data_IF_148705082756
#
_entry.id   IF_148705082756
#
_cell.length_a   1.000
_cell.length_b   1.000
_cell.length_c   1.000
_cell.angle_alpha   90.00
_cell.angle_beta   90.00
_cell.angle_gamma   90.00
#
_symmetry.space_group_name_H-M   'P 1'
#
loop_
_entity.id
_entity.type
_entity.pdbx_description
1 polymer ?
#
# COMPACT_ATOMS: atom_id res chain seq x y z
N UNK A 1 -15.78 45.37 2.32
CA UNK A 1 -15.38 46.20 1.37
C UNK A 1 -14.06 46.35 1.09
N UNK A 2 -13.42 46.49 -0.16
CA UNK A 2 -13.79 46.53 -1.11
C UNK A 2 -12.43 45.92 -2.14
N UNK A 3 -13.19 44.94 -4.01
CA UNK A 3 -12.80 44.68 -4.88
C UNK A 3 -10.99 45.04 -5.19
N UNK A 4 -10.51 44.21 -5.31
CA UNK A 4 -9.80 44.43 -6.37
C UNK A 4 -9.55 43.65 -7.83
N UNK A 5 -10.27 44.33 -8.71
CA UNK A 5 -10.51 44.19 -10.34
C UNK A 5 -9.16 43.26 -10.84
N UNK A 6 -8.89 42.25 -11.10
CA UNK A 6 -7.67 42.00 -12.27
C UNK A 6 -8.46 42.57 -13.99
N UNK A 7 -8.05 43.33 -14.23
CA UNK A 7 -8.09 43.85 -15.68
C UNK A 7 -6.97 43.34 -16.59
N UNK A 8 -7.99 42.38 -17.59
CA UNK A 8 -7.25 42.01 -18.50
C UNK A 8 -7.08 42.90 -19.29
N UNK A 9 -6.05 42.97 -19.47
CA UNK A 9 -5.56 44.65 -20.56
C UNK A 9 -5.25 44.65 -21.94
N UNK A 10 -6.75 44.88 -22.86
CA UNK A 10 -6.38 45.03 -23.68
C UNK A 10 -7.33 46.81 -24.21
N UNK A 11 -6.61 47.83 -24.83
CA UNK A 11 -7.30 49.38 -24.70
C UNK A 11 -8.24 49.33 -25.92
N UNK A 12 -8.52 48.35 -27.10
CA UNK A 12 -9.04 48.05 -28.05
C UNK A 12 -10.64 47.73 -27.80
N UNK A 13 -11.53 48.11 -28.22
CA UNK A 13 -13.20 47.43 -27.97
C UNK A 13 -12.87 45.74 -28.44
N UNK A 14 -13.23 45.22 -27.44
CA UNK A 14 -13.24 43.87 -27.71
C UNK A 14 -14.00 43.21 -29.27
N UNK A 15 -14.94 43.89 -29.51
CA UNK A 15 -15.62 43.42 -30.74
C UNK A 15 -14.69 43.43 -32.08
N UNK A 16 -13.80 44.44 -32.15
CA UNK A 16 -12.45 45.39 -32.99
C UNK A 16 -11.35 43.45 -33.03
N UNK A 17 -11.13 43.16 -31.69
CA UNK A 17 -10.27 42.02 -31.57
C UNK A 17 -11.48 40.70 -32.06
N UNK A 18 -12.27 40.56 -31.88
CA UNK A 18 -12.68 39.53 -32.44
C UNK A 18 -13.39 39.63 -33.80
N UNK A 19 -13.32 40.36 -34.42
CA UNK A 19 -13.53 41.27 -35.90
C UNK A 19 -11.82 40.48 -36.41
N UNK A 20 -11.19 40.78 -36.23
CA UNK A 20 -9.53 40.37 -36.42
C UNK A 20 -9.40 39.12 -36.65
N UNK A 21 -9.50 38.96 -35.64
CA UNK A 21 -8.85 37.36 -35.00
C UNK A 21 -10.38 35.97 -36.14
N UNK A 22 -11.83 36.80 -36.43
CA UNK A 22 -12.27 35.88 -37.42
C UNK A 22 -11.91 36.03 -39.25
N UNK A 23 -11.09 37.66 -39.24
CA UNK A 23 -10.46 37.39 -40.26
C UNK A 23 -9.16 36.74 -40.50
N UNK A 24 -8.80 36.86 -39.65
CA UNK A 24 -7.41 36.33 -39.52
C UNK A 24 -7.25 34.51 -39.68
N UNK A 25 -8.39 33.96 -38.94
CA UNK A 25 -8.96 32.67 -39.68
C UNK A 25 -9.44 31.90 -40.39
N UNK A 26 -10.27 33.10 -41.40
CA UNK A 26 -10.16 33.03 -42.75
C UNK A 26 -9.74 33.27 -43.56
N UNK A 27 -8.69 33.72 -43.70
CA UNK A 27 -7.73 33.23 -44.34
C UNK A 27 -7.37 32.20 -44.96
N UNK A 28 -7.41 31.28 -45.77
CA UNK A 28 -6.54 30.42 -46.18
C UNK A 28 -5.21 30.38 -46.59
N UNK A 29 -3.98 29.99 -46.17
CA UNK A 29 -2.67 30.06 -45.80
C UNK A 29 -2.88 29.44 -47.45
N UNK A 30 -2.33 30.34 -48.52
CA UNK A 30 -2.66 30.10 -50.43
C UNK A 30 -0.66 29.67 -50.25
N UNK A 31 -0.20 28.53 -49.98
CA UNK A 31 0.85 27.91 -50.42
C UNK A 31 0.54 26.27 -51.14
N UNK A 32 0.49 26.65 -52.55
CA UNK A 32 0.05 25.35 -53.54
C UNK A 32 1.51 24.32 -53.52
N UNK A 33 0.98 23.07 -53.30
CA UNK A 33 1.64 21.91 -54.11
C UNK A 33 1.64 20.73 -53.03
N UNK A 34 1.15 19.38 -54.15
CA UNK A 34 1.17 18.05 -53.74
C UNK A 34 0.17 17.78 -53.37
N UNK A 35 -1.02 16.62 -53.85
CA UNK A 35 -2.05 15.91 -52.90
C UNK A 35 -0.81 15.15 -51.74
N UNK A 36 -1.17 15.47 -50.27
CA UNK A 36 -0.73 14.61 -49.41
C UNK A 36 -1.53 13.42 -49.11
N UNK A 37 -1.21 12.22 -48.98
CA UNK A 37 -1.92 11.30 -48.42
C UNK A 37 -2.76 12.00 -46.98
N UNK A 38 -4.01 11.22 -47.39
CA UNK A 38 -4.93 11.79 -46.55
C UNK A 38 -4.74 10.92 -44.74
N UNK A 39 -4.16 11.95 -43.87
CA UNK A 39 -3.68 11.37 -43.15
C UNK A 39 -4.45 10.62 -41.71
N UNK A 40 -5.01 9.73 -40.73
CA UNK A 40 -6.05 9.45 -40.62
C UNK A 40 -6.14 10.62 -39.11
N UNK A 41 -7.31 10.91 -38.84
CA UNK A 41 -7.24 12.19 -37.75
C UNK A 41 -7.09 11.26 -36.12
N UNK A 42 -5.77 12.65 -36.13
CA UNK A 42 -5.21 12.29 -34.95
C UNK A 42 -5.57 13.67 -33.48
N UNK A 43 -6.11 12.61 -32.65
CA UNK A 43 -6.90 13.54 -31.52
C UNK A 43 -5.17 14.23 -31.14
N UNK A 44 -5.57 15.77 -30.02
CA UNK A 44 -4.50 16.22 -30.15
C UNK A 44 -3.50 16.07 -28.65
N UNK A 45 -3.87 14.89 -28.02
CA UNK A 45 -3.38 14.02 -27.13
C UNK A 45 -1.61 13.22 -27.75
N UNK A 46 -2.12 13.51 -29.38
CA UNK A 46 -0.85 12.33 -30.38
C UNK A 46 -1.13 10.97 -29.86
N UNK A 47 -2.21 10.02 -29.47
CA UNK A 47 -3.02 8.98 -29.57
C UNK A 47 -3.13 9.07 -30.77
N UNK A 48 -3.09 7.68 -31.47
CA UNK A 48 -3.25 7.02 -32.87
C UNK A 48 -4.93 6.43 -32.00
N UNK A 49 -6.16 6.68 -32.77
CA UNK A 49 -6.64 5.31 -33.06
C UNK A 49 -6.44 4.58 -33.74
N UNK A 50 -6.44 2.98 -33.61
CA UNK A 50 -6.64 1.98 -34.29
C UNK A 50 -5.19 1.47 -33.91
N UNK A 51 -4.33 1.52 -32.52
CA UNK A 51 -3.14 0.72 -32.43
C UNK A 51 -3.87 -0.40 -31.50
N UNK A 52 -3.74 -1.67 -32.63
CA UNK A 52 -3.82 -2.91 -32.15
C UNK A 52 -3.09 -3.10 -31.00
N UNK A 53 -3.80 -3.25 -29.23
CA UNK A 53 -3.13 -3.28 -28.29
C UNK A 53 -2.82 -5.05 -28.38
N UNK A 54 -1.46 -5.45 -28.11
CA UNK A 54 -0.86 -6.77 -27.70
C UNK A 54 -1.49 -6.95 -26.59
N UNK A 55 -2.26 -7.80 -26.13
CA UNK A 55 -2.98 -8.93 -25.42
C UNK A 55 -2.48 -10.23 -24.84
N UNK A 56 -1.14 -9.74 -25.24
CA UNK A 56 -0.26 -11.31 -25.05
C UNK A 56 -1.13 -11.48 -23.61
N UNK A 57 -0.93 -12.80 -23.03
CA UNK A 57 -1.60 -13.51 -22.21
C UNK A 57 -0.78 -12.88 -21.08
N UNK A 58 -0.98 -12.22 -20.10
CA UNK A 58 -0.06 -11.82 -18.85
C UNK A 58 0.44 -13.52 -18.16
N UNK A 59 1.93 -13.09 -18.11
CA UNK A 59 2.34 -14.34 -17.61
C UNK A 59 1.98 -14.35 -16.55
N UNK A 60 1.40 -15.39 -15.63
CA UNK A 60 0.76 -15.78 -14.70
C UNK A 60 2.21 -16.17 -13.75
N UNK A 61 2.36 -15.01 -12.84
CA UNK A 61 3.71 -15.09 -11.73
C UNK A 61 3.39 -16.22 -10.62
N UNK A 62 3.40 -17.25 -10.95
CA UNK A 62 3.39 -18.51 -9.90
C UNK A 62 4.09 -17.89 -8.53
N UNK A 63 3.76 -17.34 -7.72
CA UNK A 63 3.78 -17.18 -6.29
C UNK A 63 3.25 -18.72 -6.03
N UNK A 64 4.72 -19.12 -5.24
CA UNK A 64 4.55 -19.95 -4.61
C UNK A 64 4.00 -19.70 -2.86
N UNK A 65 3.49 -19.98 -2.07
CA UNK A 65 2.19 -20.21 -1.36
C UNK A 65 3.38 -20.03 -0.08
N UNK A 66 2.82 -18.49 0.72
CA UNK A 66 4.04 -19.02 1.77
C UNK A 66 3.37 -20.12 3.08
N UNK A 67 4.24 -21.17 3.17
CA UNK A 67 4.46 -21.87 4.26
C UNK A 67 4.70 -21.66 5.73
N UNK A 68 3.60 -21.81 6.71
CA UNK A 68 4.20 -20.82 7.91
C UNK A 68 5.27 -22.46 8.80
N UNK A 69 6.30 -21.94 8.86
CA UNK A 69 6.85 -22.83 9.48
C UNK A 69 6.74 -22.25 11.14
N UNK A 70 7.21 -22.81 12.07
CA UNK A 70 7.29 -22.29 13.25
C UNK A 70 8.85 -22.07 13.91
N UNK A 71 8.43 -20.96 14.81
CA UNK A 71 9.95 -20.61 15.11
C UNK A 71 10.75 -21.51 16.53
N UNK A 72 11.51 -22.06 16.04
CA UNK A 72 12.44 -22.97 16.46
C UNK A 72 13.24 -22.34 17.52
N UNK A 73 13.54 -22.61 19.03
CA UNK A 73 14.16 -21.96 20.13
C UNK A 73 14.74 -22.83 20.43
N UNK A 74 16.37 -22.83 20.75
CA UNK A 74 17.07 -23.32 21.54
C UNK A 74 17.52 -22.96 22.88
N UNK A 75 16.85 -23.79 24.31
CA UNK A 75 16.76 -23.38 25.65
C UNK A 75 17.90 -24.10 26.70
N UNK A 76 18.01 -25.07 25.77
CA UNK A 76 19.00 -25.59 26.76
C UNK A 76 18.76 -25.47 27.65
N UNK A 77 17.90 -26.68 28.15
CA UNK A 77 16.64 -26.70 29.43
C UNK A 77 15.81 -27.85 29.30
N UNK A 78 14.82 -28.52 30.35
CA UNK A 78 13.94 -28.82 30.58
C UNK A 78 12.79 -28.74 29.48
N UNK A 79 11.78 -29.71 28.99
CA UNK A 79 11.04 -29.19 28.44
C UNK A 79 9.91 -28.80 29.32
N UNK A 80 9.37 -27.31 28.52
CA UNK A 80 8.05 -26.15 29.59
C UNK A 80 7.04 -26.98 29.80
N UNK A 81 5.91 -27.52 30.48
CA UNK A 81 4.41 -27.77 30.29
C UNK A 81 3.76 -26.93 29.39
N UNK A 82 3.41 -27.51 28.32
CA UNK A 82 2.19 -26.89 27.62
C UNK A 82 1.20 -25.62 28.68
N UNK A 83 0.97 -24.68 27.76
CA UNK A 83 -0.07 -23.65 28.62
C UNK A 83 -1.18 -24.47 29.17
N UNK A 84 -1.98 -25.01 28.59
CA UNK A 84 -3.38 -25.49 28.91
C UNK A 84 -3.02 -26.96 29.88
N UNK A 85 -1.60 -27.20 30.21
CA UNK A 85 -1.69 -28.34 31.21
C UNK A 85 -1.07 -27.70 32.48
N UNK A 86 -1.31 -26.58 32.43
CA UNK A 86 -0.47 -26.29 33.77
C UNK A 86 -1.72 -25.88 34.90
N UNK A 87 -3.03 -25.75 34.39
CA UNK A 87 -4.21 -25.54 35.37
C UNK A 87 -3.93 -26.97 36.00
N UNK A 88 -4.46 -28.34 34.81
CA UNK A 88 -4.27 -29.56 35.40
C UNK A 88 -2.84 -30.03 35.98
N UNK A 89 -2.25 -29.90 35.99
CA UNK A 89 -0.71 -29.84 36.72
C UNK A 89 -1.00 -28.98 38.19
N UNK A 90 -1.76 -28.39 38.44
CA UNK A 90 -2.01 -27.61 39.61
C UNK A 90 -0.50 -26.43 40.14
N UNK A 91 -0.07 -25.88 38.96
CA UNK A 91 0.87 -24.79 38.86
C UNK A 91 0.92 -23.50 39.28
N UNK A 92 -0.95 -23.18 38.73
CA UNK A 92 -1.43 -22.46 38.77
C UNK A 92 -2.28 -21.55 40.48
N UNK A 93 -2.19 -22.82 41.48
CA UNK A 93 -2.84 -22.69 42.53
C UNK A 93 -1.60 -21.77 43.46
N UNK A 94 -0.28 -21.51 42.97
CA UNK A 94 0.77 -20.91 43.75
C UNK A 94 1.35 -19.88 42.70
N UNK A 95 0.10 -19.55 41.74
CA UNK A 95 0.22 -18.18 41.69
C UNK A 95 -1.07 -17.02 41.83
N UNK A 96 -0.42 -15.33 41.87
CA UNK A 96 -1.62 -14.79 42.25
C UNK A 96 -2.85 -15.05 41.24
N UNK A 97 -4.05 -14.75 42.02
CA UNK A 97 -5.11 -14.37 41.29
C UNK A 97 -5.70 -13.52 40.43
N UNK A 98 -5.91 -13.87 39.02
CA UNK A 98 -6.21 -12.72 37.90
C UNK A 98 -7.36 -11.42 38.40
N UNK A 99 -7.40 -10.51 38.20
CA UNK A 99 -7.74 -9.14 38.84
C UNK A 99 -8.99 -9.26 37.32
N UNK A 100 -10.31 -8.19 37.45
CA UNK A 100 -10.97 -8.17 36.05
C UNK A 100 -10.07 -7.27 35.27
N UNK A 101 -9.66 -6.26 35.91
CA UNK A 101 -8.86 -4.94 34.78
C UNK A 101 -6.99 -6.09 34.33
N UNK A 102 -6.66 -7.16 34.73
CA UNK A 102 -5.93 -7.67 34.56
C UNK A 102 -6.48 -8.60 33.42
N UNK A 103 -7.49 -9.51 33.43
CA UNK A 103 -8.30 -9.97 32.19
C UNK A 103 -8.65 -9.14 31.14
N UNK A 104 -8.48 -7.50 31.89
CA UNK A 104 -9.07 -6.86 30.53
C UNK A 104 -8.28 -6.50 29.72
N UNK A 105 -6.59 -6.28 30.34
CA UNK A 105 -5.68 -6.33 29.90
C UNK A 105 -5.01 -7.29 29.09
N UNK A 106 -5.63 -8.38 29.01
CA UNK A 106 -5.13 -9.55 28.14
C UNK A 106 -3.69 -10.64 29.00
N UNK A 107 -4.00 -10.31 30.67
CA UNK A 107 -3.19 -10.89 31.32
C UNK A 107 -4.07 -12.56 32.11
N UNK A 108 -3.03 -13.37 32.07
CA UNK A 108 -3.78 -14.90 32.69
C UNK A 108 -2.47 -15.09 33.63
N UNK A 109 -3.07 -15.78 34.68
CA UNK A 109 -2.20 -16.32 35.58
C UNK A 109 -1.45 -17.45 35.08
N UNK A 110 -1.90 -17.88 34.15
CA UNK A 110 -1.20 -19.24 33.40
C UNK A 110 0.05 -18.70 32.28
N UNK A 111 -0.42 -17.57 31.78
CA UNK A 111 0.67 -16.61 30.96
C UNK A 111 1.75 -16.25 31.89
N UNK A 112 1.97 -15.93 33.05
CA UNK A 112 2.73 -15.42 33.81
C UNK A 112 3.28 -16.70 35.03
N UNK A 113 2.82 -17.39 34.83
CA UNK A 113 3.32 -19.22 35.21
C UNK A 113 4.25 -19.76 34.28
N UNK A 114 3.70 -19.83 33.07
CA UNK A 114 4.46 -20.41 31.49
C UNK A 114 5.60 -19.40 31.75
N UNK A 115 5.59 -18.03 31.47
CA UNK A 115 6.99 -17.70 31.78
C UNK A 115 7.80 -17.45 32.89
N UNK A 116 8.02 -17.67 34.07
CA UNK A 116 8.13 -18.02 34.81
C UNK A 116 8.92 -19.30 34.94
N UNK A 117 8.45 -20.56 33.95
CA UNK A 117 8.68 -21.93 34.14
C UNK A 117 9.94 -21.79 32.87
N UNK A 118 9.51 -21.00 31.73
CA UNK A 118 10.32 -20.79 30.41
C UNK A 118 11.50 -20.27 31.16
N UNK A 119 11.95 -18.87 31.57
CA UNK A 119 12.77 -18.34 32.40
C UNK A 119 13.37 -19.29 33.61
N UNK A 120 13.07 -20.08 34.18
CA UNK A 120 13.54 -21.18 35.13
C UNK A 120 14.32 -22.03 34.66
N UNK A 121 13.78 -22.53 33.50
CA UNK A 121 14.35 -24.08 32.86
C UNK A 121 15.04 -23.53 32.07
N UNK A 122 15.42 -22.14 31.44
CA UNK A 122 16.32 -21.94 30.18
C UNK A 122 17.68 -22.11 30.54
N UNK A 123 19.00 -22.40 30.18
CA UNK A 123 20.39 -22.91 30.39
C UNK A 123 20.81 -23.67 31.24
N UNK A 124 19.52 -24.09 31.41
CA UNK A 124 20.65 -25.56 33.12
C UNK A 124 20.91 -26.29 32.30
N UNK A 125 20.95 -27.22 30.86
CA UNK A 125 21.81 -27.90 30.69
C UNK A 125 23.35 -27.22 29.91
N UNK A 126 23.22 -25.82 29.41
CA UNK A 126 24.55 -25.24 29.16
C UNK A 126 25.71 -25.55 29.80
N UNK A 127 27.06 -25.76 28.93
CA UNK A 127 28.09 -25.49 29.50
C UNK A 127 28.86 -25.04 28.75
N UNK A 128 29.86 -24.18 29.19
CA UNK A 128 30.85 -23.02 27.89
C UNK A 128 32.09 -24.49 27.91
N UNK A 129 32.13 -24.66 26.87
CA UNK A 129 33.31 -25.42 26.34
C UNK A 129 34.97 -24.60 26.63
#
# INVERSE_FOLDING_TARGET
MCSSYLQESSSLPASLLLAQHKDRSAQPEMQLEKPKPVKPVTFSTGIKMGQHISLAPIQKLEEALYEYQPLQVETFGPQVPELEMLEKLGYLNHVRAVSPQDLAGGYTSALACHRALQDAFSGLFWHPS
#
